data_IF_870733797294
#
_entry.id   IF_870733797294
#
_cell.length_a   1.000
_cell.length_b   1.000
_cell.length_c   1.000
_cell.angle_alpha   90.00
_cell.angle_beta   90.00
_cell.angle_gamma   90.00
#
_symmetry.space_group_name_H-M   'P 1'
#
loop_
_entity.id
_entity.type
_entity.pdbx_description
1 polymer ?
#
# COMPACT_ATOMS: atom_id res chain seq x y z
N UNK A 1 14.13 22.60 -22.80
CA UNK A 1 14.84 21.32 -22.41
C UNK A 1 13.53 20.71 -21.64
N UNK A 2 13.00 19.43 -22.31
CA UNK A 2 12.18 18.73 -21.96
C UNK A 2 12.52 17.44 -20.88
N UNK A 3 11.52 17.30 -20.36
CA UNK A 3 12.19 16.37 -18.86
C UNK A 3 12.20 15.25 -19.56
N UNK A 4 12.21 14.45 -20.62
CA UNK A 4 12.07 13.11 -20.95
C UNK A 4 13.34 12.77 -22.25
N UNK A 5 14.46 13.42 -21.72
CA UNK A 5 15.50 12.73 -22.65
C UNK A 5 16.88 12.38 -21.33
N UNK A 6 16.03 12.21 -20.17
CA UNK A 6 17.16 12.02 -19.20
C UNK A 6 17.19 10.28 -18.61
N UNK A 7 16.15 9.99 -19.32
CA UNK A 7 15.94 8.24 -19.03
C UNK A 7 16.81 7.54 -19.60
N UNK A 8 17.27 7.98 -21.46
CA UNK A 8 17.13 6.85 -22.10
C UNK A 8 19.14 6.64 -22.07
N UNK A 9 19.75 5.82 -20.92
CA UNK A 9 20.92 4.77 -21.12
C UNK A 9 21.18 4.56 -19.39
N UNK A 10 20.93 3.00 -19.58
CA UNK A 10 21.68 2.24 -18.91
C UNK A 10 22.34 1.12 -19.77
N UNK A 11 23.94 1.24 -19.81
CA UNK A 11 23.89 -0.16 -20.55
C UNK A 11 23.42 -1.71 -19.76
N UNK A 12 23.71 -2.43 -19.97
CA UNK A 12 23.89 -3.95 -19.87
C UNK A 12 24.91 -4.48 -19.77
N UNK A 13 25.44 -4.73 -18.20
CA UNK A 13 26.29 -5.65 -18.52
C UNK A 13 26.56 -6.84 -17.64
N UNK A 14 27.03 -8.00 -18.39
CA UNK A 14 27.09 -9.13 -17.26
C UNK A 14 28.04 -8.58 -16.65
N UNK A 15 27.78 -9.75 -14.96
CA UNK A 15 29.39 -9.67 -13.97
C UNK A 15 29.47 -11.40 -14.05
N UNK A 16 30.44 -11.61 -14.60
CA UNK A 16 30.98 -13.52 -14.61
C UNK A 16 31.86 -12.89 -13.12
N UNK A 17 31.68 -13.77 -12.41
CA UNK A 17 32.41 -13.77 -11.74
C UNK A 17 32.75 -15.51 -11.19
N UNK A 18 33.58 -15.71 -10.92
CA UNK A 18 34.34 -16.88 -10.99
C UNK A 18 34.59 -17.53 -9.50
N UNK A 19 34.06 -18.48 -8.97
CA UNK A 19 34.79 -19.37 -7.48
C UNK A 19 34.78 -20.84 -7.48
N UNK A 20 36.09 -21.72 -7.86
CA UNK A 20 36.07 -22.68 -7.38
C UNK A 20 35.85 -23.03 -5.66
N UNK A 21 35.26 -23.84 -5.48
CA UNK A 21 35.13 -24.81 -4.62
C UNK A 21 34.61 -26.27 -4.72
N UNK A 22 35.30 -27.35 -4.22
CA UNK A 22 34.80 -28.67 -4.72
C UNK A 22 34.46 -29.36 -3.64
N UNK A 23 33.25 -29.93 -3.67
CA UNK A 23 33.44 -31.43 -3.06
C UNK A 23 31.82 -31.71 -2.34
N UNK A 24 30.91 -32.87 -2.75
CA UNK A 24 30.46 -34.08 -2.43
C UNK A 24 29.22 -33.44 -1.87
N UNK A 25 28.09 -33.97 -2.27
CA UNK A 25 27.78 -35.26 -2.11
C UNK A 25 26.19 -35.01 -2.69
N UNK A 26 25.70 -35.86 -3.22
CA UNK A 26 24.62 -36.06 -3.97
C UNK A 26 23.40 -36.82 -2.92
N UNK A 27 22.22 -36.64 -2.95
CA UNK A 27 20.88 -36.87 -2.52
C UNK A 27 20.32 -37.56 -3.70
N UNK A 28 19.79 -38.81 -3.92
CA UNK A 28 18.99 -39.52 -4.42
C UNK A 28 17.54 -39.08 -5.10
N UNK A 29 17.49 -39.16 -6.22
CA UNK A 29 16.01 -38.59 -7.11
C UNK A 29 15.06 -39.64 -6.30
N UNK A 30 14.15 -39.17 -6.07
CA UNK A 30 13.26 -39.58 -5.92
C UNK A 30 12.02 -39.63 -7.07
N UNK A 31 11.22 -40.81 -7.40
CA UNK A 31 10.52 -40.84 -8.19
C UNK A 31 9.67 -40.70 -8.20
N UNK A 32 8.71 -40.00 -8.31
CA UNK A 32 7.39 -39.44 -7.98
C UNK A 32 6.55 -40.30 -8.95
N UNK A 33 5.92 -40.96 -8.79
CA UNK A 33 4.91 -42.08 -9.81
C UNK A 33 3.04 -41.18 -9.70
N UNK A 34 2.81 -40.73 -10.32
CA UNK A 34 1.47 -40.33 -9.66
C UNK A 34 0.33 -41.23 -10.04
N UNK A 35 -0.66 -41.04 -8.85
CA UNK A 35 -1.31 -42.41 -9.21
C UNK A 35 -2.62 -41.88 -10.14
N UNK A 36 -3.12 -42.37 -11.26
CA UNK A 36 -4.08 -41.97 -12.29
C UNK A 36 -5.38 -42.86 -11.52
N UNK A 37 -6.35 -42.24 -11.12
CA UNK A 37 -7.60 -42.63 -10.97
C UNK A 37 -8.54 -41.95 -11.84
N UNK A 38 -9.43 -42.16 -12.42
CA UNK A 38 -10.70 -41.74 -13.59
C UNK A 38 -11.38 -41.06 -12.83
N UNK A 39 -12.17 -39.70 -13.38
CA UNK A 39 -13.48 -39.13 -13.16
C UNK A 39 -14.51 -39.67 -13.74
N UNK A 40 -15.33 -39.44 -12.29
CA UNK A 40 -16.90 -40.74 -12.58
C UNK A 40 -17.97 -39.72 -13.04
N UNK A 41 -17.97 -39.96 -14.37
CA UNK A 41 -19.61 -39.49 -14.81
C UNK A 41 -20.48 -38.72 -14.22
N UNK A 42 -20.71 -37.65 -14.50
CA UNK A 42 -22.09 -37.06 -14.25
C UNK A 42 -23.05 -37.62 -14.99
N UNK A 43 -24.72 -38.00 -14.24
CA UNK A 43 -25.52 -38.88 -15.00
C UNK A 43 -26.25 -36.78 -15.27
N UNK A 44 -26.42 -36.92 -16.65
CA UNK A 44 -27.55 -36.22 -17.20
C UNK A 44 -29.32 -36.86 -16.48
N UNK A 45 -29.93 -35.91 -16.06
CA UNK A 45 -31.42 -35.74 -16.75
C UNK A 45 -32.16 -34.73 -16.55
N UNK A 46 -32.52 -34.15 -17.25
CA UNK A 46 -34.47 -34.03 -17.38
C UNK A 46 -35.02 -33.59 -16.30
N UNK A 47 -35.88 -32.62 -16.22
CA UNK A 47 -37.29 -32.39 -16.24
C UNK A 47 -37.64 -31.01 -16.54
N UNK A 48 -38.05 -30.34 -18.12
CA UNK A 48 -39.26 -29.87 -18.08
C UNK A 48 -40.69 -29.61 -17.29
N UNK A 49 -40.98 -28.48 -16.76
CA UNK A 49 -42.64 -28.53 -17.17
C UNK A 49 -42.69 -27.18 -16.23
N UNK A 50 -44.22 -26.45 -16.40
CA UNK A 50 -44.08 -25.49 -16.81
C UNK A 50 -44.63 -24.25 -16.22
N UNK A 51 -44.63 -23.18 -16.44
CA UNK A 51 -45.23 -21.90 -16.74
C UNK A 51 -46.68 -21.76 -16.21
N UNK A 52 -46.91 -21.09 -14.78
CA UNK A 52 -48.26 -21.01 -14.70
C UNK A 52 -48.37 -19.35 -14.16
N UNK A 53 -49.13 -18.84 -15.49
CA UNK A 53 -49.28 -17.62 -15.04
C UNK A 53 -50.84 -17.35 -14.48
N UNK A 54 -50.26 -16.78 -13.10
CA UNK A 54 -52.11 -16.73 -12.77
C UNK A 54 -51.63 -14.94 -12.62
N UNK A 55 -52.42 -14.35 -12.97
CA UNK A 55 -52.80 -12.59 -13.21
C UNK A 55 -53.24 -12.34 -11.46
N UNK A 56 -52.61 -11.56 -10.50
CA UNK A 56 -52.95 -11.31 -9.53
C UNK A 56 -53.12 -9.69 -9.77
N UNK A 57 -54.09 -9.16 -9.79
CA UNK A 57 -54.63 -7.72 -9.99
C UNK A 57 -53.98 -7.15 -8.68
N UNK A 58 -52.89 -5.89 -8.93
CA UNK A 58 -52.76 -4.88 -7.45
C UNK A 58 -53.61 -3.59 -7.98
N UNK A 59 -54.68 -3.59 -6.78
CA UNK A 59 -55.12 -2.52 -6.66
C UNK A 59 -54.14 -0.88 -6.26
N UNK A 60 -54.24 0.09 -7.24
CA UNK A 60 -53.94 1.10 -7.52
C UNK A 60 -54.42 1.96 -6.12
N UNK A 61 -53.62 2.16 -5.41
CA UNK A 61 -53.58 3.12 -4.44
C UNK A 61 -52.57 4.43 -4.20
N UNK A 62 -53.71 5.66 -4.93
CA UNK A 62 -53.09 6.90 -4.78
C UNK A 62 -53.24 7.29 -3.48
N UNK A 63 -51.76 7.27 -2.96
CA UNK A 63 -51.34 8.35 -1.33
C UNK A 63 -50.02 9.51 -2.09
N UNK A 64 -50.75 10.83 -1.71
CA UNK A 64 -49.72 11.89 -1.84
C UNK A 64 -48.79 12.06 -0.55
N UNK A 65 -47.48 11.23 -1.03
CA UNK A 65 -46.26 11.80 0.11
C UNK A 65 -45.74 12.94 -0.35
N UNK A 66 -45.94 14.03 0.35
CA UNK A 66 -45.14 14.81 0.21
C UNK A 66 -43.59 14.83 -0.22
N UNK A 67 -43.28 15.13 -0.92
CA UNK A 67 -41.65 15.10 -0.92
C UNK A 67 -40.65 16.38 0.72
N UNK A 68 -40.61 15.59 1.55
CA UNK A 68 -39.66 16.21 2.32
C UNK A 68 -38.37 15.88 1.84
N UNK A 69 -37.72 16.43 1.10
CA UNK A 69 -36.40 16.10 0.99
C UNK A 69 -35.45 16.69 2.03
N UNK A 70 -35.32 15.56 3.25
CA UNK A 70 -34.61 15.40 3.85
C UNK A 70 -33.58 16.66 3.57
N UNK A 71 -33.03 17.47 3.78
CA UNK A 71 -31.60 18.28 4.07
C UNK A 71 -30.56 17.26 4.03
N UNK A 72 -29.95 17.33 3.44
CA UNK A 72 -28.20 16.40 3.15
C UNK A 72 -27.99 16.71 4.29
N UNK A 73 -27.87 16.37 5.73
CA UNK A 73 -27.17 16.37 6.43
C UNK A 73 -25.38 16.64 6.10
N UNK A 74 -25.54 18.18 6.41
CA UNK A 74 -23.74 18.27 6.11
C UNK A 74 -22.96 17.72 7.15
N UNK A 75 -22.06 16.77 6.27
CA UNK A 75 -21.31 15.92 7.17
C UNK A 75 -20.17 17.05 7.10
N UNK A 76 -19.89 16.80 8.60
CA UNK A 76 -18.85 17.73 9.19
C UNK A 76 -17.25 17.08 8.38
N UNK A 77 -16.48 17.88 8.03
CA UNK A 77 -15.48 17.65 6.89
C UNK A 77 -14.63 16.66 7.74
N UNK A 78 -14.38 15.30 7.57
CA UNK A 78 -13.71 14.71 8.44
C UNK A 78 -12.39 14.73 8.06
N UNK A 79 -11.39 14.28 8.66
CA UNK A 79 -9.66 14.57 8.11
C UNK A 79 -9.56 13.13 7.21
N UNK A 80 -8.93 12.98 6.17
CA UNK A 80 -9.13 11.72 5.44
C UNK A 80 -7.64 11.32 5.18
N UNK A 81 -7.25 10.12 5.95
CA UNK A 81 -6.05 9.49 6.50
C UNK A 81 -5.79 8.52 5.01
N UNK A 82 -4.52 8.35 4.74
CA UNK A 82 -4.19 7.43 3.62
C UNK A 82 -3.33 6.51 4.12
N UNK A 83 -3.31 5.00 4.28
CA UNK A 83 -2.29 4.47 5.07
C UNK A 83 -1.53 3.48 3.88
N UNK A 84 -0.40 3.34 3.81
CA UNK A 84 0.31 2.37 2.57
C UNK A 84 0.70 1.18 4.26
N UNK A 85 0.61 0.14 3.61
CA UNK A 85 0.69 -1.04 4.06
C UNK A 85 2.21 -2.25 3.69
N UNK A 86 2.56 -2.32 3.61
CA UNK A 86 4.24 -3.17 3.54
C UNK A 86 3.33 -4.71 2.88
N UNK A 87 3.41 -5.35 2.11
CA UNK A 87 2.78 -6.47 2.08
C UNK A 87 3.78 -7.61 2.73
N UNK A 88 5.19 -7.09 3.54
CA UNK A 88 6.03 -8.02 4.16
C UNK A 88 5.49 -7.51 5.13
N UNK A 89 4.50 -6.87 6.15
CA UNK A 89 4.45 -6.99 7.25
C UNK A 89 2.65 -8.03 7.47
N UNK A 90 1.91 -7.78 6.09
CA UNK A 90 0.80 -9.02 6.01
C UNK A 90 1.30 -10.25 5.61
N UNK A 91 2.57 -10.34 5.02
CA UNK A 91 2.95 -12.01 5.30
C UNK A 91 4.79 -11.95 5.40
N UNK A 92 4.95 -12.72 6.60
CA UNK A 92 6.10 -12.61 6.80
C UNK A 92 6.64 -13.87 7.27
N UNK A 93 7.73 -14.52 7.14
CA UNK A 93 8.62 -15.80 6.97
C UNK A 93 7.59 -16.96 7.06
N UNK A 94 6.72 -16.65 5.40
CA UNK A 94 6.13 -17.47 5.18
C UNK A 94 4.63 -18.03 5.37
N UNK A 95 4.25 -17.11 6.10
CA UNK A 95 2.81 -17.18 6.82
C UNK A 95 2.04 -15.34 6.77
N UNK A 96 0.98 -15.67 6.65
CA UNK A 96 -0.18 -14.46 7.21
C UNK A 96 0.18 -14.18 8.70
N UNK A 97 0.58 -12.67 9.29
CA UNK A 97 0.84 -12.65 10.44
C UNK A 97 -0.68 -11.89 11.04
N UNK A 98 -1.70 -12.99 11.44
CA UNK A 98 -3.25 -12.62 11.86
C UNK A 98 -3.05 -11.70 12.93
N UNK A 99 -2.18 -11.91 14.12
CA UNK A 99 -2.17 -11.17 15.12
C UNK A 99 -2.25 -9.33 15.04
N UNK A 100 -1.22 -9.33 14.01
CA UNK A 100 -0.98 -7.87 13.36
C UNK A 100 -1.91 -7.10 12.36
N UNK A 101 -2.76 -7.77 11.64
CA UNK A 101 -3.78 -7.77 10.91
C UNK A 101 -5.14 -7.67 11.46
N UNK A 102 -4.94 -8.46 12.59
CA UNK A 102 -6.57 -8.15 13.35
C UNK A 102 -6.10 -7.07 14.18
N UNK A 103 -4.97 -6.42 14.94
CA UNK A 103 -4.90 -5.27 15.28
C UNK A 103 -4.85 -3.88 15.18
N UNK A 104 -4.37 -4.27 13.39
CA UNK A 104 -4.35 -3.06 12.28
C UNK A 104 -5.73 -2.88 12.44
N UNK A 105 -6.48 -4.11 11.83
CA UNK A 105 -7.83 -3.68 11.69
C UNK A 105 -8.80 -3.09 12.64
N UNK A 106 -8.55 -3.40 14.27
CA UNK A 106 -8.98 -3.19 15.16
C UNK A 106 -9.16 -1.09 15.31
N UNK A 107 -7.49 -0.92 15.12
CA UNK A 107 -7.45 0.79 14.93
C UNK A 107 -7.60 1.32 14.10
N UNK A 108 -7.90 0.52 12.90
CA UNK A 108 -8.24 1.25 11.45
C UNK A 108 -10.02 1.46 11.93
N UNK A 109 -10.75 0.47 11.99
CA UNK A 109 -11.89 0.84 12.86
C UNK A 109 -12.02 1.79 13.45
N UNK A 110 -11.61 1.81 15.10
CA UNK A 110 -11.48 2.77 15.75
C UNK A 110 -11.20 4.30 15.12
N UNK A 111 -10.36 4.40 14.73
CA UNK A 111 -10.02 5.67 13.83
C UNK A 111 -11.23 6.29 12.87
N UNK A 112 -12.02 5.17 12.26
CA UNK A 112 -12.91 5.68 11.52
C UNK A 112 -14.02 5.64 12.20
N UNK A 113 -14.00 4.82 13.15
CA UNK A 113 -15.56 5.30 14.55
C UNK A 113 -15.47 6.72 14.94
N UNK A 114 -14.01 7.49 15.30
CA UNK A 114 -13.80 8.49 15.75
C UNK A 114 -13.90 9.94 14.56
N UNK A 115 -14.40 9.65 12.96
CA UNK A 115 -14.63 10.28 12.70
C UNK A 115 -13.18 10.48 11.26
N UNK A 116 -12.45 9.60 11.45
CA UNK A 116 -11.91 9.97 9.93
C UNK A 116 -12.41 9.06 9.08
N UNK A 117 -11.87 9.80 7.67
CA UNK A 117 -12.09 8.37 6.62
C UNK A 117 -11.13 8.10 5.91
N UNK A 118 -10.61 6.80 6.18
CA UNK A 118 -9.35 5.84 5.80
C UNK A 118 -9.42 5.24 4.51
N UNK A 119 -8.44 5.34 3.65
CA UNK A 119 -7.72 4.33 2.63
C UNK A 119 -6.56 3.76 3.32
N UNK A 120 -6.36 2.23 2.79
CA UNK A 120 -5.11 1.21 3.25
C UNK A 120 -4.70 1.27 1.67
N UNK A 121 -3.83 1.24 1.11
CA UNK A 121 -2.93 0.99 -0.07
C UNK A 121 -2.16 -0.03 0.46
N UNK A 122 -1.95 -1.41 0.05
CA UNK A 122 -1.65 -2.37 0.10
C UNK A 122 -0.75 -3.31 -0.50
N UNK A 123 0.71 -2.98 -0.30
CA UNK A 123 1.47 -3.72 -1.07
C UNK A 123 1.61 -5.02 -1.11
N UNK A 124 2.84 -5.26 -2.23
CA UNK A 124 2.69 -7.10 -2.68
C UNK A 124 3.83 -7.29 -1.21
N UNK A 125 3.62 -8.84 -1.28
CA UNK A 125 4.76 -9.53 -0.37
C UNK A 125 6.27 -9.80 -0.83
N UNK A 126 6.50 -10.28 0.07
CA UNK A 126 8.00 -11.03 -0.57
C UNK A 126 7.97 -11.37 -1.36
N UNK A 127 7.05 -12.79 -1.49
CA UNK A 127 6.96 -13.93 -2.28
C UNK A 127 6.71 -13.17 -3.99
N UNK A 128 6.26 -11.88 -4.29
CA UNK A 128 5.86 -11.54 -5.37
C UNK A 128 7.12 -11.38 -6.41
N UNK A 129 8.56 -10.97 -5.43
CA UNK A 129 9.79 -10.96 -6.43
C UNK A 129 9.45 -12.37 -6.70
N UNK A 130 9.62 -13.30 -5.90
CA UNK A 130 10.23 -14.96 -6.26
C UNK A 130 9.16 -15.06 -7.71
N UNK A 131 8.04 -14.70 -7.69
CA UNK A 131 6.75 -14.57 -8.98
C UNK A 131 7.26 -14.18 -10.42
N UNK A 132 7.84 -12.83 -9.94
CA UNK A 132 8.17 -11.57 -10.96
C UNK A 132 9.61 -12.39 -11.37
N UNK A 133 10.59 -13.13 -10.52
CA UNK A 133 11.83 -13.55 -11.55
C UNK A 133 11.38 -14.96 -12.12
N UNK A 134 10.39 -15.59 -11.40
CA UNK A 134 10.40 -16.99 -11.97
C UNK A 134 9.52 -16.66 -13.56
N UNK A 135 8.20 -15.85 -13.41
CA UNK A 135 8.01 -15.30 -14.93
C UNK A 135 8.63 -14.76 -15.76
N UNK A 136 9.78 -13.69 -15.85
CA UNK A 136 11.02 -13.64 -15.81
C UNK A 136 11.98 -14.35 -16.67
N UNK A 137 12.14 -15.65 -15.57
CA UNK A 137 12.83 -16.71 -16.27
C UNK A 137 11.92 -17.57 -17.57
N UNK A 138 10.82 -17.34 -17.46
CA UNK A 138 9.62 -18.16 -18.16
C UNK A 138 9.54 -17.72 -19.69
N UNK A 139 10.32 -16.24 -19.94
CA UNK A 139 9.88 -15.43 -21.09
C UNK A 139 8.38 -14.59 -20.94
N UNK A 140 7.94 -15.00 -20.03
CA UNK A 140 6.50 -13.77 -19.84
C UNK A 140 6.87 -12.15 -20.34
N UNK A 141 5.86 -11.86 -21.16
CA UNK A 141 5.97 -10.61 -20.96
C UNK A 141 5.92 -9.64 -20.32
N UNK A 142 6.33 -8.59 -19.98
CA UNK A 142 5.93 -7.63 -18.94
C UNK A 142 4.95 -7.44 -18.34
N UNK A 143 3.53 -7.05 -19.01
CA UNK A 143 2.68 -6.54 -18.55
C UNK A 143 2.12 -7.75 -17.64
N UNK A 144 2.06 -9.42 -18.01
CA UNK A 144 1.96 -10.38 -17.40
C UNK A 144 2.65 -10.46 -15.94
N UNK A 145 3.78 -10.63 -15.69
CA UNK A 145 5.23 -10.41 -15.29
C UNK A 145 4.23 -9.38 -13.80
N UNK A 146 3.99 -7.97 -14.05
CA UNK A 146 3.72 -7.25 -13.79
C UNK A 146 2.33 -7.54 -13.05
N UNK A 147 0.89 -8.05 -13.68
CA UNK A 147 -0.22 -8.86 -13.27
C UNK A 147 -0.41 -9.70 -12.32
N UNK A 148 0.90 -10.66 -12.47
CA UNK A 148 1.20 -11.72 -11.53
C UNK A 148 1.60 -11.27 -10.23
N UNK A 149 2.55 -9.85 -10.32
CA UNK A 149 2.92 -9.72 -9.00
C UNK A 149 2.29 -9.75 -8.24
N UNK A 150 1.12 -7.97 -9.14
CA UNK A 150 -0.04 -7.64 -8.29
C UNK A 150 -0.91 -8.03 -7.81
N UNK A 151 -0.88 -9.31 -8.53
CA UNK A 151 -2.44 -10.30 -7.70
C UNK A 151 -1.84 -10.62 -5.89
N UNK A 152 -0.43 -10.74 -5.78
CA UNK A 152 -0.02 -10.67 -4.25
C UNK A 152 -0.19 -9.41 -3.51
N UNK A 153 -0.59 -8.17 -3.80
CA UNK A 153 -1.01 -7.29 -3.34
C UNK A 153 -2.41 -7.40 -3.32
N UNK A 154 -3.47 -7.89 -4.55
CA UNK A 154 -4.35 -7.94 -4.28
C UNK A 154 -5.00 -8.77 -3.48
N UNK A 155 -3.95 -9.81 -3.27
CA UNK A 155 -4.40 -10.70 -1.87
C UNK A 155 -4.47 -10.56 -0.89
N UNK A 156 -3.21 -9.81 -0.61
CA UNK A 156 -3.21 -8.79 1.00
C UNK A 156 -4.09 -7.99 1.45
N UNK A 157 -4.53 -7.57 -0.17
CA UNK A 157 -5.95 -6.23 0.35
C UNK A 157 -6.94 -7.28 0.57
N UNK A 158 -7.26 -7.77 0.10
CA UNK A 158 -8.64 -9.22 -0.12
C UNK A 158 -8.61 -9.47 1.28
N UNK A 159 -7.62 -10.05 1.87
CA UNK A 159 -7.08 -10.39 3.38
C UNK A 159 -7.75 -9.55 4.75
N UNK A 160 -7.19 -8.14 4.07
CA UNK A 160 -7.47 -6.89 5.28
C UNK A 160 -8.78 -6.48 4.98
N UNK A 161 -9.25 -6.57 4.01
CA UNK A 161 -11.23 -6.34 4.13
C UNK A 161 -11.71 -7.31 4.73
N UNK A 162 -11.69 -8.73 4.61
CA UNK A 162 -11.88 -9.68 5.54
C UNK A 162 -12.32 -9.42 7.13
N UNK A 163 -11.49 -8.14 7.27
CA UNK A 163 -11.04 -8.11 9.09
C UNK A 163 -11.97 -6.95 9.05
N UNK A 164 -12.64 -6.09 8.22
CA UNK A 164 -13.00 -4.72 8.28
C UNK A 164 -14.65 -4.96 8.14
N UNK A 165 -15.35 -4.87 9.27
CA UNK A 165 -16.87 -4.23 8.96
C UNK A 165 -17.30 -3.43 8.61
N UNK A 166 -16.88 -1.97 8.63
CA UNK A 166 -17.49 -0.74 7.54
C UNK A 166 -16.85 -0.57 6.69
N UNK A 167 -15.77 -1.52 5.51
CA UNK A 167 -15.57 -1.38 4.56
C UNK A 167 -16.15 -1.26 3.60
N UNK A 168 -15.51 -0.67 2.27
CA UNK A 168 -16.01 -0.85 0.62
C UNK A 168 -16.48 -1.85 0.67
N UNK A 169 -16.93 -2.60 0.04
CA UNK A 169 -17.16 -4.52 -0.27
C UNK A 169 -16.34 -5.13 -1.39
N UNK A 170 -15.75 -4.38 -2.15
CA UNK A 170 -14.16 -4.43 -2.59
C UNK A 170 -13.24 -4.17 -2.52
N UNK A 171 -11.94 -4.66 -3.05
CA UNK A 171 -10.67 -4.08 -3.36
C UNK A 171 -10.57 -3.49 -4.54
N UNK A 172 -10.43 -2.02 -4.10
CA UNK A 172 -10.53 -1.06 -5.68
C UNK A 172 -9.49 -1.61 -6.10
N UNK A 173 -9.14 -1.54 -7.30
CA UNK A 173 -8.00 -1.64 -8.05
C UNK A 173 -7.70 0.01 -8.74
N UNK A 174 -8.68 0.74 -9.08
CA UNK A 174 -8.44 2.13 -9.68
C UNK A 174 -8.85 3.22 -8.24
N UNK A 175 -8.11 4.07 -8.62
CA UNK A 175 -7.94 5.45 -7.44
C UNK A 175 -9.18 5.98 -7.40
N UNK A 176 -9.76 5.91 -8.94
CA UNK A 176 -10.86 6.72 -8.26
C UNK A 176 -12.09 5.95 -7.98
N UNK A 177 -12.31 4.53 -7.72
CA UNK A 177 -13.22 3.81 -6.77
C UNK A 177 -12.81 4.01 -5.39
N UNK A 178 -11.68 3.92 -5.71
CA UNK A 178 -11.25 4.49 -4.28
C UNK A 178 -11.60 5.96 -3.36
N UNK A 179 -11.50 6.89 -4.23
CA UNK A 179 -11.77 7.69 -4.06
C UNK A 179 -13.55 8.32 -3.56
N UNK A 180 -14.28 7.54 -4.59
CA UNK A 180 -15.52 7.70 -4.59
C UNK A 180 -15.77 7.07 -3.52
N UNK A 181 -15.64 5.83 -2.61
CA UNK A 181 -15.63 4.84 -1.35
C UNK A 181 -15.46 5.89 -0.34
N UNK A 182 -14.79 6.81 -0.02
CA UNK A 182 -14.02 7.64 0.81
C UNK A 182 -14.82 8.97 0.82
N UNK A 183 -16.24 9.01 -0.26
CA UNK A 183 -16.68 10.17 -0.22
C UNK A 183 -18.17 9.67 0.46
N UNK A 184 -18.13 8.20 0.41
CA UNK A 184 -19.12 7.40 1.10
C UNK A 184 -19.15 7.63 2.71
N UNK A 185 -17.93 7.71 2.52
CA UNK A 185 -17.67 7.55 4.71
C UNK A 185 -16.71 5.99 4.91
N UNK A 186 -16.37 5.35 3.76
CA UNK A 186 -16.30 4.05 3.79
C UNK A 186 -14.95 3.76 4.15
N UNK A 187 -14.21 2.79 4.71
CA UNK A 187 -12.83 2.46 4.90
C UNK A 187 -12.86 1.67 3.42
N UNK A 188 -12.06 2.73 2.97
CA UNK A 188 -11.50 1.62 1.10
C UNK A 188 -10.06 0.98 1.04
N UNK A 189 -10.28 -0.16 0.48
CA UNK A 189 -8.84 -1.03 0.62
C UNK A 189 -8.63 -0.64 -1.09
N UNK A 190 -7.09 -0.54 -1.30
CA UNK A 190 -6.68 0.36 -2.61
C UNK A 190 -5.69 -1.39 -2.94
N UNK A 191 -5.43 -2.05 -3.73
CA UNK A 191 -4.30 -2.44 -4.16
C UNK A 191 -2.97 -1.65 -4.29
N UNK A 192 -1.98 -2.06 -4.31
CA UNK A 192 -0.56 -0.88 -4.35
C UNK A 192 -0.05 -1.18 -5.96
N UNK A 193 0.15 -2.74 -5.96
CA UNK A 193 0.86 -2.52 -7.54
C UNK A 193 0.14 -2.56 -8.55
N UNK A 194 -0.13 -1.77 -8.87
CA UNK A 194 -1.40 -1.56 -10.15
C UNK A 194 -0.03 -0.22 -10.78
N UNK A 195 0.22 -0.58 -12.45
CA UNK A 195 0.42 0.67 -13.25
C UNK A 195 2.29 0.84 -12.82
N UNK A 196 2.34 -0.47 -12.52
CA UNK A 196 4.39 0.32 -12.78
C UNK A 196 4.58 1.04 -11.66
N UNK A 197 4.13 1.29 -10.67
CA UNK A 197 3.88 2.57 -9.63
C UNK A 197 4.27 1.70 -8.24
N UNK A 198 4.68 2.23 -7.32
CA UNK A 198 5.77 1.43 -6.12
C UNK A 198 3.75 1.69 -5.23
N UNK A 199 3.45 0.75 -4.04
CA UNK A 199 2.70 0.94 -3.51
C UNK A 199 2.68 2.37 -2.48
N UNK A 200 3.39 2.70 -1.80
CA UNK A 200 4.48 4.07 -1.36
C UNK A 200 3.85 5.29 -2.47
N UNK A 201 3.98 4.91 -3.62
CA UNK A 201 3.86 6.01 -4.93
C UNK A 201 1.82 6.05 -4.80
N UNK A 202 1.59 5.08 -5.12
CA UNK A 202 0.27 4.94 -5.22
C UNK A 202 -0.61 5.58 -3.72
N UNK A 203 -0.14 5.34 -2.70
CA UNK A 203 -0.48 6.15 -1.66
C UNK A 203 -0.17 7.23 -1.72
N UNK A 204 0.83 7.77 -1.76
CA UNK A 204 1.15 9.55 -1.97
C UNK A 204 0.33 9.85 -3.06
N UNK A 205 -0.08 9.16 -4.34
CA UNK A 205 -0.89 9.92 -5.58
C UNK A 205 -2.41 10.00 -4.61
N UNK A 206 -2.95 8.94 -4.14
CA UNK A 206 -4.23 8.90 -3.50
C UNK A 206 -4.42 10.29 -2.58
N UNK A 207 -3.06 10.21 -1.25
CA UNK A 207 -2.92 11.29 -0.70
C UNK A 207 -3.51 12.72 -1.13
N UNK A 208 -2.66 12.72 -2.51
CA UNK A 208 -2.71 13.68 -2.75
C UNK A 208 -4.08 14.51 -3.74
N UNK A 209 -4.70 13.55 -3.93
CA UNK A 209 -5.66 13.57 -4.77
C UNK A 209 -7.09 13.42 -3.71
N UNK A 210 -6.88 13.16 -2.33
CA UNK A 210 -7.74 13.33 -1.35
C UNK A 210 -7.43 14.57 -0.52
N UNK A 211 -6.23 15.61 -0.68
CA UNK A 211 -5.76 16.24 0.73
C UNK A 211 -5.65 15.28 1.73
N UNK A 212 -5.31 14.22 1.78
CA UNK A 212 -5.15 13.36 3.21
C UNK A 212 -3.40 13.56 3.47
N UNK A 213 -4.02 13.03 5.14
CA UNK A 213 -2.36 12.53 5.26
C UNK A 213 -1.87 11.95 5.02
N UNK A 214 -0.55 11.44 5.08
CA UNK A 214 -0.20 9.95 4.07
C UNK A 214 0.73 9.29 5.48
N UNK A 215 0.45 7.99 5.73
CA UNK A 215 1.13 7.32 6.85
C UNK A 215 1.74 5.91 6.03
N UNK A 216 2.93 6.21 5.85
CA UNK A 216 4.03 4.93 5.36
C UNK A 216 4.20 3.60 6.51
N UNK A 217 3.78 2.53 6.74
CA UNK A 217 4.16 2.26 7.43
C UNK A 217 5.46 1.17 7.04
N UNK A 218 6.51 1.31 8.00
CA UNK A 218 7.94 0.64 7.69
C UNK A 218 8.27 -0.83 7.76
N UNK A 219 9.08 -1.79 7.65
CA UNK A 219 9.46 -2.44 7.78
C UNK A 219 10.37 -2.79 9.21
N UNK A 220 11.05 -1.84 8.87
CA UNK A 220 12.24 -0.95 9.83
C UNK A 220 12.43 0.03 10.71
N UNK A 221 12.79 -0.39 11.63
CA UNK A 221 12.95 0.31 12.78
C UNK A 221 13.54 1.92 11.97
N UNK A 222 12.32 3.50 12.15
CA UNK A 222 13.34 4.73 11.30
C UNK A 222 13.19 5.64 12.94
N UNK A 223 14.45 5.90 12.36
CA UNK A 223 14.66 7.48 13.44
C UNK A 223 13.21 8.26 14.31
N UNK A 224 13.55 8.13 15.02
CA UNK A 224 12.67 9.46 15.58
C UNK A 224 13.07 10.67 15.13
N UNK A 225 12.02 11.49 14.38
CA UNK A 225 12.56 12.81 13.48
C UNK A 225 11.85 13.79 13.15
N UNK A 226 11.72 15.02 12.78
CA UNK A 226 10.70 15.99 12.00
C UNK A 226 12.00 16.04 10.56
N UNK A 227 11.55 15.79 9.43
CA UNK A 227 12.20 16.52 8.12
C UNK A 227 11.05 17.27 7.46
N UNK A 228 11.62 18.47 6.81
CA UNK A 228 11.11 19.11 5.66
C UNK A 228 10.79 17.97 4.59
N UNK A 229 9.93 18.43 3.97
CA UNK A 229 9.95 17.67 2.65
C UNK A 229 10.59 17.89 1.70
N UNK A 230 11.64 19.03 1.20
CA UNK A 230 12.80 18.93 0.46
C UNK A 230 13.79 18.13 1.28
N UNK A 231 14.25 18.27 2.60
CA UNK A 231 15.17 17.50 3.24
C UNK A 231 14.94 15.84 2.47
N UNK A 232 13.89 15.31 2.68
CA UNK A 232 13.27 13.99 2.28
C UNK A 232 13.40 13.50 1.01
N UNK A 233 13.03 14.51 0.31
CA UNK A 233 13.14 14.24 -0.91
C UNK A 233 14.59 14.40 -1.96
N UNK A 234 15.54 14.50 -1.03
CA UNK A 234 16.99 14.81 -1.41
C UNK A 234 17.79 13.43 -0.74
N UNK A 235 16.96 13.18 0.68
CA UNK A 235 17.74 11.37 0.94
C UNK A 235 17.26 10.66 -0.24
N UNK A 236 16.22 10.89 -0.15
CA UNK A 236 15.64 9.89 -1.68
C UNK A 236 16.32 9.43 -2.58
N UNK A 237 16.94 10.78 -3.13
CA UNK A 237 17.31 10.55 -4.67
C UNK A 237 18.84 10.51 -3.91
N UNK A 238 19.70 10.79 -2.47
CA UNK A 238 20.60 10.21 -2.56
C UNK A 238 21.06 8.50 -2.32
N UNK A 239 19.88 8.46 -1.76
CA UNK A 239 19.58 6.53 -1.74
C UNK A 239 19.79 6.35 -2.98
N UNK A 240 18.67 6.67 -4.23
CA UNK A 240 18.97 6.28 -5.19
C UNK A 240 19.97 5.86 -6.58
N UNK A 241 20.51 7.13 -6.04
CA UNK A 241 21.95 7.08 -6.44
C UNK A 241 23.08 6.22 -6.08
N UNK A 242 22.93 5.92 -4.55
CA UNK A 242 23.40 4.61 -3.92
C UNK A 242 23.11 3.66 -4.13
N UNK A 243 22.29 3.22 -5.32
CA UNK A 243 21.35 2.06 -5.35
C UNK A 243 21.07 1.53 -3.48
N UNK A 244 20.92 2.50 -2.63
CA UNK A 244 20.06 2.06 -1.57
C UNK A 244 18.49 1.05 -1.14
N UNK A 245 18.44 0.34 -1.54
CA UNK A 245 17.16 -0.91 -1.83
C UNK A 245 16.84 -0.38 -0.07
N UNK A 246 17.35 -0.08 0.89
CA UNK A 246 16.80 -0.18 2.06
C UNK A 246 16.08 1.25 2.73
N UNK A 247 15.67 2.51 1.59
CA UNK A 247 15.42 3.17 1.89
C UNK A 247 13.75 3.07 1.53
N UNK A 248 13.26 4.24 2.49
CA UNK A 248 11.35 3.91 2.77
C UNK A 248 10.90 4.08 1.23
N UNK A 249 11.42 4.52 0.53
CA UNK A 249 10.42 5.37 -0.79
C UNK A 249 11.01 6.03 -1.96
N UNK A 250 10.79 5.40 -3.02
CA UNK A 250 11.33 6.07 -3.89
C UNK A 250 11.72 7.67 -4.41
N UNK A 251 12.46 7.93 -4.81
CA UNK A 251 12.22 9.12 -5.85
C UNK A 251 10.87 9.86 -5.85
N UNK A 252 10.59 9.30 -7.16
CA UNK A 252 9.38 9.62 -7.78
C UNK A 252 8.13 9.79 -6.47
N UNK A 253 7.81 9.16 -4.94
CA UNK A 253 7.13 8.91 -4.26
C UNK A 253 7.37 10.30 -3.71
N UNK A 254 8.76 10.24 -3.03
CA UNK A 254 9.14 11.77 -2.55
C UNK A 254 8.84 12.81 -3.55
N UNK A 255 8.82 13.02 -4.34
CA UNK A 255 8.57 14.30 -5.63
C UNK A 255 6.64 14.29 -5.31
N UNK A 256 5.81 13.24 -5.47
CA UNK A 256 4.68 13.67 -5.18
C UNK A 256 4.81 14.31 -3.72
N UNK A 257 5.35 13.31 -2.57
CA UNK A 257 4.61 13.78 -1.28
C UNK A 257 5.00 15.81 -1.25
N UNK A 258 6.28 15.87 -1.54
CA UNK A 258 6.88 16.96 -1.40
C UNK A 258 6.16 18.39 -2.45
N UNK A 259 5.57 18.10 -3.79
CA UNK A 259 5.14 18.99 -4.71
C UNK A 259 3.43 19.45 -3.68
N UNK A 260 2.45 17.78 -3.92
CA UNK A 260 1.45 18.15 -2.83
C UNK A 260 1.38 18.55 -1.38
N UNK A 261 2.46 18.70 -0.53
CA UNK A 261 3.32 19.31 0.74
C UNK A 261 2.33 18.47 1.50
N UNK A 262 2.26 17.26 1.24
CA UNK A 262 1.16 16.27 2.07
C UNK A 262 1.84 15.79 3.29
N UNK A 263 1.54 15.92 4.38
CA UNK A 263 1.63 15.42 5.72
C UNK A 263 2.23 14.22 5.98
N UNK A 264 3.30 13.26 6.04
CA UNK A 264 3.44 12.45 5.95
C UNK A 264 3.97 11.83 7.38
N UNK A 265 3.91 10.63 7.62
CA UNK A 265 3.92 9.77 9.10
C UNK A 265 5.04 8.93 8.26
N UNK A 266 6.17 8.45 8.65
CA UNK A 266 6.91 7.14 8.74
C UNK A 266 6.85 6.83 10.02
N UNK A 267 5.93 5.65 10.08
CA UNK A 267 5.64 4.95 11.54
C UNK A 267 6.17 2.83 11.52
N UNK A 268 7.16 3.00 12.26
CA UNK A 268 7.59 1.09 12.61
C UNK A 268 6.30 0.32 12.70
N UNK A 269 6.21 -0.13 11.51
CA UNK A 269 4.60 -1.12 11.54
C UNK A 269 4.85 -2.40 12.93
N UNK A 270 5.84 -2.58 13.50
CA UNK A 270 5.59 -3.31 14.44
C UNK A 270 5.16 -2.68 15.90
N UNK A 271 5.77 -1.26 15.87
CA UNK A 271 4.69 -0.18 16.70
C UNK A 271 3.20 0.42 15.71
N UNK A 272 2.96 -0.59 15.35
CA UNK A 272 1.51 -0.53 15.30
C UNK A 272 0.24 0.09 16.07
N UNK A 273 0.60 -0.49 17.60
CA UNK A 273 -0.03 0.62 19.15
C UNK A 273 -0.20 2.19 18.84
N UNK A 274 0.94 2.42 18.57
CA UNK A 274 1.14 3.95 18.39
C UNK A 274 0.43 4.80 16.88
N UNK A 275 -0.12 3.98 16.46
CA UNK A 275 -0.99 4.58 14.91
C UNK A 275 -1.99 5.72 15.50
N UNK A 276 -2.50 5.73 16.31
CA UNK A 276 -3.48 6.88 16.70
C UNK A 276 -2.69 7.79 16.86
N UNK A 277 -1.74 7.94 17.88
CA UNK A 277 -0.61 8.90 18.26
C UNK A 277 -0.35 9.81 16.83
N UNK A 278 0.46 9.04 15.94
CA UNK A 278 1.38 9.25 14.65
C UNK A 278 0.11 9.53 13.88
N UNK A 279 -1.27 9.37 14.08
CA UNK A 279 -2.29 10.38 13.17
C UNK A 279 -2.89 11.89 13.53
N UNK A 280 -3.31 11.68 14.87
CA UNK A 280 -3.57 12.56 16.48
C UNK A 280 -2.42 13.81 15.88
N UNK A 281 -1.16 13.33 16.10
CA UNK A 281 -0.14 14.38 15.69
C UNK A 281 0.54 14.74 17.61
N UNK A 282 0.27 13.72 18.48
CA UNK A 282 0.81 13.11 19.26
C UNK A 282 2.47 12.41 19.17
N UNK A 283 3.21 12.57 20.17
CA UNK A 283 4.13 12.27 19.96
C UNK A 283 4.61 10.65 20.39
N UNK A 284 5.27 10.21 18.78
CA UNK A 284 5.47 8.78 18.76
C UNK A 284 6.83 8.39 18.10
N UNK A 285 7.58 7.43 17.98
CA UNK A 285 8.82 6.68 18.12
C UNK A 285 8.72 6.54 15.99
N UNK A 286 8.87 7.55 15.51
CA UNK A 286 9.17 7.72 13.95
C UNK A 286 8.93 8.77 13.47
N UNK A 287 9.35 9.13 12.34
CA UNK A 287 10.00 10.57 10.86
C UNK A 287 7.87 11.17 10.82
N UNK A 288 8.49 11.84 11.19
CA UNK A 288 7.33 13.42 10.58
C UNK A 288 7.96 14.47 9.62
N UNK A 289 7.17 14.32 8.33
CA UNK A 289 7.65 15.19 7.20
C UNK A 289 6.41 15.86 6.78
N UNK A 290 6.95 17.47 7.02
CA UNK A 290 5.89 18.60 7.10
C UNK A 290 6.69 19.81 5.74
N UNK A 291 5.60 21.10 5.57
CA UNK A 291 6.27 21.67 4.87
C UNK A 291 7.33 22.60 6.12
N UNK A 292 7.65 22.21 7.25
CA UNK A 292 8.61 23.16 8.04
C UNK A 292 9.28 23.83 7.08
N UNK A 293 10.10 25.12 7.41
CA UNK A 293 11.43 25.35 7.04
C UNK A 293 12.57 24.21 7.89
N UNK A 294 13.45 24.02 7.33
CA UNK A 294 14.36 22.89 7.75
C UNK A 294 14.66 24.33 8.92
N UNK A 295 14.96 23.81 10.24
CA UNK A 295 15.65 24.15 11.77
C UNK A 295 16.91 24.47 10.94
N UNK A 296 17.34 25.41 10.73
CA UNK A 296 18.98 25.30 10.60
C UNK A 296 19.96 24.82 11.68
N UNK A 297 20.55 24.11 11.74
CA UNK A 297 21.32 23.57 12.78
C UNK A 297 22.01 24.85 13.00
N UNK A 298 21.66 24.66 14.51
CA UNK A 298 22.37 26.04 15.27
C UNK A 298 23.68 25.62 15.19
N UNK A 299 24.47 26.49 14.23
CA UNK A 299 26.02 26.60 13.79
C UNK A 299 26.46 27.26 15.68
N UNK A 300 27.31 26.05 16.39
CA UNK A 300 27.57 26.47 17.21
C UNK A 300 28.82 26.88 16.58
N UNK A 301 29.00 28.47 16.77
CA UNK A 301 30.17 28.68 16.29
C UNK A 301 31.29 28.71 17.60
N UNK A 302 31.72 28.03 17.71
CA UNK A 302 33.08 27.46 18.58
C UNK A 302 33.43 29.42 18.79
N UNK A 303 33.52 29.95 19.47
CA UNK A 303 34.49 30.77 19.62
C UNK A 303 35.64 30.75 20.03
N UNK A 304 36.48 30.30 19.17
CA UNK A 304 37.89 30.02 19.61
C UNK A 304 38.21 31.79 19.64
N UNK A 305 38.16 32.52 21.23
CA UNK A 305 39.03 33.49 21.11
C UNK A 305 40.18 32.82 21.88
N UNK A 306 40.92 32.83 20.77
CA UNK A 306 42.64 32.59 21.47
C UNK A 306 43.05 34.11 22.13
N UNK A 307 42.85 34.18 23.11
CA UNK A 307 43.91 34.82 23.85
C UNK A 307 44.92 34.75 23.91
N UNK A 308 46.37 35.91 23.81
CA UNK A 308 47.55 35.89 23.70
C UNK A 308 47.76 36.26 21.95
N UNK A 309 47.92 37.85 22.09
CA UNK A 309 49.68 38.53 22.09
C UNK A 309 49.97 39.63 22.51
N UNK A 310 50.73 39.51 23.71
CA UNK A 310 51.65 40.66 24.32
C UNK A 310 52.77 41.22 23.01
#
# INVERSE_FOLDING_TARGET
MDLFDLFAQTPSNSSTAASSQKDTDSPEEAEITPPAEPLEESPKSDSEAPFNASEGSFPLENGPESGFSRPLEEKTPRETVVMMVPGSLVFRGGSFHLSWLTSLARKVESLHANGKDIALVVGESPHSRIVGKTARQLGLPINEIEAHIASSSFLNAALVLRLLANAHPRVCEEMQDAVAALRNGEITIVMGGKESISAEARAATLAEKTNAKCILLTENEIPTNTLSHSKFAKMANEAAQENDASFIVDPFTSLILARGKIETVLLWGKHISQLPHAIEGDDFDGTRITSQKDALPELRVKKRFSKDEE
#
